data_IF_761051117628
#
_entry.id   IF_761051117628
#
_cell.length_a   1.000
_cell.length_b   1.000
_cell.length_c   1.000
_cell.angle_alpha   90.00
_cell.angle_beta   90.00
_cell.angle_gamma   90.00
#
_symmetry.space_group_name_H-M   'P 1'
#
loop_
_entity.id
_entity.type
_entity.pdbx_description
1 polymer ?
#
# COMPACT_ATOMS: atom_id res chain seq x y z
N UNK A 1 13.92 -14.58 -18.38
CA UNK A 1 13.87 -15.40 -16.92
C UNK A 1 13.52 -14.55 -15.61
N UNK A 2 12.48 -14.34 -15.21
CA UNK A 2 12.58 -13.53 -13.89
C UNK A 2 12.68 -14.41 -12.32
N UNK A 3 13.80 -14.15 -11.57
CA UNK A 3 13.87 -14.75 -10.34
C UNK A 3 13.33 -13.40 -9.12
N UNK A 4 11.92 -13.90 -8.69
CA UNK A 4 11.80 -13.18 -7.33
C UNK A 4 12.14 -13.75 -6.08
N UNK A 5 13.06 -12.93 -5.03
CA UNK A 5 13.50 -13.41 -3.70
C UNK A 5 12.54 -12.58 -2.84
N UNK A 6 11.42 -12.80 -2.10
CA UNK A 6 10.92 -11.56 -1.01
C UNK A 6 11.13 -12.25 0.11
N UNK A 7 11.09 -11.29 1.27
CA UNK A 7 11.52 -12.29 2.66
C UNK A 7 10.32 -11.21 3.31
N UNK A 8 9.81 -11.31 4.42
CA UNK A 8 9.59 -10.25 5.49
C UNK A 8 9.21 -11.18 6.56
N UNK A 9 9.73 -9.93 7.77
CA UNK A 9 9.49 -10.88 9.17
C UNK A 9 8.22 -9.97 9.54
N UNK A 10 7.04 -10.03 10.36
CA UNK A 10 6.36 -9.92 11.22
C UNK A 10 6.62 -10.34 12.63
N UNK A 11 6.83 -8.57 13.47
CA UNK A 11 6.88 -9.12 15.07
C UNK A 11 5.70 -8.03 15.67
N UNK A 12 4.80 -8.37 16.30
CA UNK A 12 3.88 -7.94 16.32
C UNK A 12 3.43 -6.84 15.61
N UNK A 13 3.62 -5.43 16.12
CA UNK A 13 3.00 -3.66 15.71
C UNK A 13 4.03 -3.59 14.30
N UNK A 14 5.40 -4.48 14.33
CA UNK A 14 6.03 -3.98 13.33
C UNK A 14 6.39 -5.64 12.28
N UNK A 15 6.57 -4.52 10.98
CA UNK A 15 6.68 -5.85 9.57
C UNK A 15 7.84 -4.97 9.16
N UNK A 16 9.06 -5.65 8.51
CA UNK A 16 9.63 -5.43 8.11
C UNK A 16 9.42 -6.57 6.24
N UNK A 17 10.08 -5.98 5.36
CA UNK A 17 10.12 -6.78 4.09
C UNK A 17 10.93 -6.19 3.44
N UNK A 18 11.84 -7.24 2.54
CA UNK A 18 12.76 -7.07 1.87
C UNK A 18 12.52 -7.62 0.56
N UNK A 19 12.42 -7.21 -0.97
CA UNK A 19 12.07 -7.49 -2.23
C UNK A 19 13.08 -7.54 -3.47
N UNK A 20 13.88 -8.51 -3.90
CA UNK A 20 14.88 -8.12 -5.14
C UNK A 20 14.45 -9.41 -5.91
N UNK A 21 14.31 -8.30 -7.36
CA UNK A 21 14.22 -9.35 -8.77
C UNK A 21 15.18 -9.00 -9.34
N UNK A 22 15.43 -10.01 -10.17
CA UNK A 22 16.27 -10.23 -10.88
C UNK A 22 15.61 -10.61 -12.78
N UNK A 23 15.89 -9.87 -13.78
CA UNK A 23 15.65 -9.91 -15.18
C UNK A 23 16.61 -9.80 -15.65
N UNK A 24 16.95 -11.27 -16.61
CA UNK A 24 17.71 -11.25 -17.56
C UNK A 24 17.23 -11.53 -18.99
N UNK A 25 17.48 -10.24 -19.60
CA UNK A 25 17.10 -10.75 -21.16
C UNK A 25 18.10 -10.78 -21.98
N UNK A 26 17.99 -12.23 -23.06
CA UNK A 26 18.99 -12.62 -23.72
C UNK A 26 19.03 -12.21 -25.00
N UNK A 27 18.86 -11.39 -25.67
CA UNK A 27 18.07 -10.70 -27.01
C UNK A 27 18.63 -9.26 -27.50
N UNK A 28 19.11 -8.33 -26.45
CA UNK A 28 19.64 -6.56 -26.39
C UNK A 28 20.94 -6.74 -26.39
N UNK A 29 21.70 -6.12 -27.18
CA UNK A 29 22.97 -5.87 -27.17
C UNK A 29 23.46 -4.11 -25.75
N UNK A 30 21.88 -3.71 -25.50
CA UNK A 30 21.80 -2.86 -24.47
C UNK A 30 21.86 -3.75 -23.26
N UNK A 31 23.43 -3.67 -22.02
CA UNK A 31 23.60 -4.19 -20.98
C UNK A 31 22.59 -3.55 -19.88
N UNK A 32 21.88 -3.08 -20.07
CA UNK A 32 21.13 -2.35 -18.73
C UNK A 32 20.36 -3.37 -18.10
N UNK A 33 20.91 -4.26 -17.03
CA UNK A 33 20.77 -4.97 -15.84
C UNK A 33 19.90 -4.46 -15.08
N UNK A 34 18.27 -3.99 -15.49
CA UNK A 34 17.43 -3.95 -14.16
C UNK A 34 17.32 -5.36 -12.99
N UNK A 35 17.55 -4.52 -11.89
CA UNK A 35 17.69 -5.31 -10.70
C UNK A 35 17.08 -4.64 -9.03
N UNK A 36 15.10 -4.65 -9.39
CA UNK A 36 14.81 -4.12 -8.72
C UNK A 36 14.73 -4.27 -7.42
N UNK A 37 15.36 -3.46 -6.13
CA UNK A 37 15.58 -3.93 -4.71
C UNK A 37 14.64 -3.29 -4.24
N UNK A 38 13.58 -3.51 -3.30
CA UNK A 38 12.73 -2.79 -2.44
C UNK A 38 12.72 -3.34 -1.10
N UNK A 39 13.25 -1.98 -0.20
CA UNK A 39 12.23 -2.08 1.20
C UNK A 39 11.54 -1.51 1.43
N UNK A 40 10.74 -2.21 2.58
CA UNK A 40 9.51 -1.99 3.20
C UNK A 40 9.44 -2.09 4.91
N UNK A 41 8.68 -1.39 5.58
CA UNK A 41 8.72 -1.36 6.89
C UNK A 41 7.29 -0.94 7.01
N UNK A 42 6.35 -1.31 8.24
CA UNK A 42 5.02 -1.33 8.28
C UNK A 42 5.52 -0.94 9.91
N UNK A 43 4.38 -0.16 10.29
CA UNK A 43 4.12 -0.24 11.76
C UNK A 43 2.15 -0.24 12.22
N UNK A 44 2.12 -0.78 12.80
CA UNK A 44 0.60 -1.03 13.03
C UNK A 44 0.13 -0.91 14.73
N UNK A 45 -0.62 0.67 14.84
CA UNK A 45 -1.15 0.86 16.02
C UNK A 45 -2.51 0.70 16.47
N UNK A 46 -1.91 -0.48 16.59
CA UNK A 46 -4.12 -1.82 17.07
C UNK A 46 -4.68 -0.75 18.11
N UNK A 47 -4.36 -0.06 19.49
CA UNK A 47 -5.15 1.31 19.97
C UNK A 47 -5.97 2.37 19.13
N UNK A 48 -5.23 2.61 18.26
CA UNK A 48 -5.71 4.20 17.51
C UNK A 48 -6.30 3.31 16.19
N UNK A 49 -6.31 2.42 15.60
CA UNK A 49 -6.52 1.82 14.07
C UNK A 49 -5.50 2.91 13.17
N UNK A 50 -4.35 2.72 13.35
CA UNK A 50 -3.92 3.59 12.33
C UNK A 50 -2.40 2.51 12.29
N UNK A 51 -2.03 2.75 10.57
CA UNK A 51 -0.88 1.99 10.16
C UNK A 51 -0.06 2.99 9.67
N UNK A 52 1.42 3.14 9.61
CA UNK A 52 2.32 3.69 8.70
C UNK A 52 3.01 2.79 8.23
N UNK A 53 3.15 2.89 6.74
CA UNK A 53 3.81 2.12 5.65
C UNK A 53 4.85 2.83 5.21
N UNK A 54 6.15 2.28 5.13
CA UNK A 54 7.35 3.08 4.19
C UNK A 54 7.75 2.68 3.44
N UNK A 55 7.78 2.01 2.01
CA UNK A 55 8.64 1.78 1.19
C UNK A 55 9.71 2.41 0.58
N UNK A 56 10.98 2.14 0.30
CA UNK A 56 12.02 2.25 -0.55
C UNK A 56 12.84 1.68 -1.32
N UNK A 57 13.66 2.04 -2.39
CA UNK A 57 13.87 1.58 -3.36
C UNK A 57 14.04 1.41 -4.73
N UNK A 58 14.04 0.80 -5.82
CA UNK A 58 13.89 0.31 -7.04
C UNK A 58 12.84 -0.44 -7.33
N UNK A 59 11.69 0.33 -8.11
CA UNK A 59 10.62 -0.10 -8.24
C UNK A 59 10.32 -0.57 -9.34
N UNK A 60 9.92 -1.55 -9.99
CA UNK A 60 9.51 -2.19 -11.62
C UNK A 60 10.23 -1.55 -12.34
N UNK A 61 9.40 -0.59 -12.63
CA UNK A 61 9.66 0.45 -13.48
C UNK A 61 11.28 0.79 -13.81
N UNK A 62 12.16 0.82 -12.90
CA UNK A 62 13.22 1.41 -12.96
C UNK A 62 13.64 2.63 -12.29
N UNK A 63 12.66 3.22 -12.14
CA UNK A 63 12.60 4.24 -10.77
C UNK A 63 12.78 3.71 -9.68
N UNK A 64 14.00 4.65 -9.26
CA UNK A 64 14.62 4.60 -7.60
C UNK A 64 13.41 5.78 -6.58
N UNK A 65 12.99 5.61 -5.87
CA UNK A 65 12.29 6.24 -4.82
C UNK A 65 12.12 5.58 -3.49
N UNK A 66 11.23 6.35 -3.10
CA UNK A 66 10.31 6.10 -1.60
C UNK A 66 9.12 6.40 -1.70
N UNK A 67 8.47 5.65 -0.70
CA UNK A 67 6.42 5.85 -0.87
C UNK A 67 6.63 5.95 0.47
N UNK A 68 5.66 6.47 1.28
CA UNK A 68 5.12 6.69 2.67
C UNK A 68 3.39 6.30 2.48
N UNK A 69 2.99 5.42 3.28
CA UNK A 69 1.43 6.03 3.45
C UNK A 69 0.94 5.73 5.06
N UNK A 70 0.07 6.23 5.22
CA UNK A 70 -0.69 6.94 6.37
C UNK A 70 -1.70 6.16 6.44
N UNK A 71 -2.43 5.04 7.18
CA UNK A 71 -3.93 4.62 7.12
C UNK A 71 -4.46 4.90 8.07
N UNK A 72 -5.45 5.32 8.51
CA UNK A 72 -6.47 5.40 9.98
C UNK A 72 -8.27 5.06 9.26
N UNK A 73 -8.09 3.97 10.53
CA UNK A 73 -9.41 3.30 9.82
C UNK A 73 -10.46 3.81 11.40
N UNK A 74 -11.89 4.14 10.24
CA UNK A 74 -12.83 4.92 11.24
C UNK A 74 -14.07 3.70 11.12
N UNK A 75 -13.88 2.38 11.63
CA UNK A 75 -14.40 1.50 11.90
C UNK A 75 -14.56 0.66 10.59
N UNK A 76 -15.56 1.23 10.08
CA UNK A 76 -15.79 0.05 8.95
C UNK A 76 -15.08 1.42 7.31
N UNK A 77 -14.89 1.53 7.56
CA UNK A 77 -14.11 3.08 7.20
C UNK A 77 -12.74 3.50 6.68
N UNK A 78 -12.19 3.56 5.99
CA UNK A 78 -10.67 4.13 6.00
C UNK A 78 -10.07 5.15 5.13
N UNK A 79 -9.33 5.82 5.75
CA UNK A 79 -8.73 7.38 5.26
C UNK A 79 -7.04 6.62 4.82
N UNK A 80 -6.79 7.07 4.00
CA UNK A 80 -5.35 6.82 3.38
C UNK A 80 -4.90 7.68 3.02
N UNK A 81 -3.64 8.46 3.35
CA UNK A 81 -2.94 9.30 2.59
C UNK A 81 -1.61 8.98 2.36
N UNK A 82 -1.38 8.64 1.00
CA UNK A 82 0.23 8.83 0.78
C UNK A 82 0.89 9.68 0.38
N UNK A 83 2.38 9.49 0.19
CA UNK A 83 3.10 10.27 -0.40
C UNK A 83 4.25 9.67 -1.16
N UNK A 84 4.44 9.70 -2.57
CA UNK A 84 5.21 9.12 -3.31
C UNK A 84 6.22 9.84 -4.29
N UNK A 85 7.74 9.88 -4.15
CA UNK A 85 8.53 10.43 -4.52
C UNK A 85 9.68 9.50 -4.90
N UNK A 86 9.59 9.81 -6.63
CA UNK A 86 10.63 8.78 -7.50
C UNK A 86 11.52 9.89 -8.49
N UNK A 87 10.85 9.85 -9.70
CA UNK A 87 11.84 10.96 -10.50
C UNK A 87 10.46 12.25 -10.42
N UNK A 88 8.93 11.32 -10.28
CA UNK A 88 8.16 12.81 -10.17
C UNK A 88 7.69 12.60 -8.39
N UNK A 89 7.09 13.63 -8.09
CA UNK A 89 6.37 13.63 -6.78
C UNK A 89 4.75 13.59 -6.89
N UNK A 90 4.37 12.55 -6.27
CA UNK A 90 2.78 12.41 -6.16
C UNK A 90 2.25 12.63 -5.03
N UNK A 91 1.47 12.96 -4.30
CA UNK A 91 0.50 13.13 -3.15
C UNK A 91 -1.03 13.14 -3.29
N UNK A 92 -1.63 11.79 -2.48
CA UNK A 92 -2.80 11.85 -2.73
C UNK A 92 -3.95 11.37 -1.52
N UNK A 93 -4.99 11.32 -1.25
CA UNK A 93 -5.38 11.15 -0.27
C UNK A 93 -6.62 9.98 -0.83
N UNK A 94 -7.20 8.91 -0.23
CA UNK A 94 -7.83 8.02 -0.80
C UNK A 94 -8.81 7.52 0.62
N UNK A 95 -9.97 7.35 0.32
CA UNK A 95 -11.21 7.28 1.63
C UNK A 95 -12.17 5.71 0.86
N UNK A 96 -12.12 5.15 1.56
CA UNK A 96 -12.72 3.53 1.70
C UNK A 96 -14.31 3.45 2.28
N UNK A 97 -15.03 4.08 1.92
CA UNK A 97 -16.25 3.79 3.01
C UNK A 97 -17.46 2.62 2.24
N UNK A 98 -17.83 1.45 3.04
CA UNK A 98 -18.49 0.57 2.39
C UNK A 98 -19.62 0.59 1.87
N UNK A 99 -20.29 0.28 1.13
CA UNK A 99 -21.25 0.21 -0.07
C UNK A 99 -22.87 -0.38 1.05
N UNK A 100 -22.52 -1.06 2.14
CA UNK A 100 -23.74 -1.63 2.52
C UNK A 100 -24.04 -0.80 3.86
N UNK A 101 -25.21 -0.55 3.38
CA UNK A 101 -26.23 0.23 4.59
C UNK A 101 -26.23 -0.68 5.60
N UNK A 102 -25.97 0.42 6.92
CA UNK A 102 -25.46 0.09 8.22
C UNK A 102 -27.13 -0.50 8.44
N UNK A 103 -27.72 -1.50 9.09
CA UNK A 103 -28.79 -2.46 9.39
C UNK A 103 -29.62 -1.11 10.10
N UNK A 104 -29.32 -0.34 10.72
CA UNK A 104 -30.30 0.78 11.34
C UNK A 104 -30.02 1.72 10.22
N UNK A 105 -30.34 1.69 8.95
CA UNK A 105 -30.27 2.55 7.83
C UNK A 105 -31.39 2.22 7.18
N UNK A 106 -32.59 1.43 7.79
CA UNK A 106 -34.11 1.06 7.12
C UNK A 106 -34.04 1.90 7.15
N UNK A 107 -34.91 2.53 6.43
CA UNK A 107 -35.71 3.79 5.85
C UNK A 107 -36.77 3.55 6.73
N UNK A 108 -37.47 4.60 7.80
CA UNK A 108 -38.69 3.95 8.55
C UNK A 108 -40.01 4.03 7.49
N UNK A 109 -40.59 2.58 7.25
CA UNK A 109 -41.50 2.99 6.48
C UNK A 109 -42.74 4.10 6.71
N UNK A 110 -42.53 4.72 6.03
CA UNK A 110 -43.69 5.84 6.44
C UNK A 110 -44.88 5.51 6.70
N UNK A 111 -45.65 4.71 7.68
CA UNK A 111 -46.60 4.41 8.21
C UNK A 111 -47.89 6.08 8.09
N UNK A 112 -48.14 5.95 6.71
CA UNK A 112 -49.49 6.89 6.61
C UNK A 112 -50.32 6.18 6.89
N UNK A 113 -51.07 5.88 8.03
CA UNK A 113 -52.26 5.43 8.16
C UNK A 113 -53.25 7.20 8.24
N UNK A 114 -53.75 7.58 7.66
CA UNK A 114 -55.17 7.37 7.73
C UNK A 114 -56.04 7.98 6.48
#
# INVERSE_FOLDING_TARGET
MVRLSSAAISAGTHKFGFEASYYRDKRSEFDENITPVLGSYRYYLSQYDWALEANAGQYWAGDKGFTVTSKHWFGDTSVNIYYQHTDKSFAGLSFSIPLTPRKDMAPALSKSEV
#
